data_IF_875849814784
#
_entry.id   IF_875849814784
#
_cell.length_a   1.000
_cell.length_b   1.000
_cell.length_c   1.000
_cell.angle_alpha   90.00
_cell.angle_beta   90.00
_cell.angle_gamma   90.00
#
_symmetry.space_group_name_H-M   'P 1'
#
loop_
_entity.id
_entity.type
_entity.pdbx_description
1 polymer ?
#
# COMPACT_ATOMS: atom_id res chain seq x y z
N UNK A 1 23.15 -12.52 -17.11
CA UNK A 1 22.67 -13.36 -16.68
C UNK A 1 21.97 -14.37 -17.81
N UNK A 2 21.86 -15.23 -17.90
CA UNK A 2 21.64 -15.83 -19.14
C UNK A 2 20.44 -16.39 -18.58
N UNK A 3 19.16 -16.40 -19.56
CA UNK A 3 17.83 -16.92 -19.54
C UNK A 3 17.53 -17.77 -20.95
N UNK A 4 17.15 -18.60 -20.46
CA UNK A 4 16.66 -20.03 -21.44
C UNK A 4 15.27 -19.99 -22.06
N UNK A 5 15.07 -20.17 -22.61
CA UNK A 5 13.93 -20.06 -23.58
C UNK A 5 13.76 -21.66 -23.43
N UNK A 6 13.14 -22.38 -22.64
CA UNK A 6 12.88 -23.63 -23.06
C UNK A 6 11.49 -24.60 -23.47
N UNK A 7 11.34 -25.02 -24.90
CA UNK A 7 10.57 -25.06 -25.10
C UNK A 7 9.53 -24.71 -25.40
N UNK A 8 8.88 -24.20 -24.31
CA UNK A 8 7.62 -23.01 -24.07
C UNK A 8 7.72 -21.69 -24.30
N UNK A 9 8.96 -21.74 -24.62
CA UNK A 9 9.25 -20.14 -24.93
C UNK A 9 9.09 -19.30 -23.84
N UNK A 10 8.96 -19.85 -22.72
CA UNK A 10 9.02 -18.79 -21.55
C UNK A 10 10.24 -18.89 -20.97
N UNK A 11 10.66 -17.51 -20.05
CA UNK A 11 11.74 -17.44 -19.40
C UNK A 11 11.71 -17.72 -18.01
N UNK A 12 12.35 -18.48 -17.31
CA UNK A 12 11.99 -18.45 -15.64
C UNK A 12 13.62 -18.16 -15.17
N UNK A 13 13.69 -17.04 -14.36
CA UNK A 13 15.05 -16.77 -13.76
C UNK A 13 14.51 -16.29 -12.24
N UNK A 14 15.68 -15.65 -11.88
CA UNK A 14 15.14 -15.27 -10.47
C UNK A 14 15.64 -13.73 -10.56
N UNK A 15 14.63 -12.67 -9.72
CA UNK A 15 14.48 -11.59 -9.69
C UNK A 15 14.60 -10.76 -8.12
N UNK A 16 15.33 -10.09 -8.25
CA UNK A 16 15.25 -9.49 -7.12
C UNK A 16 14.54 -7.92 -7.02
N UNK A 17 14.04 -7.75 -6.15
CA UNK A 17 13.32 -6.50 -6.19
C UNK A 17 14.00 -5.14 -6.40
N UNK A 18 14.08 -4.20 -6.76
CA UNK A 18 14.80 -3.03 -6.70
C UNK A 18 14.74 -2.07 -5.34
N UNK A 19 15.76 -1.37 -5.00
CA UNK A 19 15.41 -1.03 -3.62
C UNK A 19 15.12 0.20 -4.08
N UNK A 20 13.37 0.31 -4.00
CA UNK A 20 12.72 2.05 -4.59
C UNK A 20 12.03 2.08 -3.32
N UNK A 21 11.64 3.60 -3.52
CA UNK A 21 10.97 3.60 -2.19
C UNK A 21 9.59 4.07 -2.51
N UNK A 22 8.80 4.17 -1.55
CA UNK A 22 7.26 4.31 -1.61
C UNK A 22 6.59 5.01 -0.49
N UNK A 23 5.69 5.55 -0.83
CA UNK A 23 5.43 5.96 0.56
C UNK A 23 4.53 5.00 1.12
N UNK A 24 3.95 5.39 2.65
CA UNK A 24 3.16 4.26 2.74
C UNK A 24 2.40 4.96 4.66
N UNK A 25 0.65 4.76 4.70
CA UNK A 25 0.58 4.88 6.18
C UNK A 25 -0.41 3.80 6.34
N UNK A 26 -0.03 3.28 7.51
CA UNK A 26 -0.60 2.49 8.04
C UNK A 26 -1.76 2.81 8.89
N UNK A 27 -3.02 2.10 8.85
CA UNK A 27 -4.33 2.29 9.18
C UNK A 27 -4.20 1.52 10.68
N UNK A 28 -4.49 2.45 11.52
CA UNK A 28 -4.43 2.46 12.77
C UNK A 28 -6.11 1.71 13.96
N UNK A 29 -6.74 2.43 12.89
CA UNK A 29 -8.48 1.95 13.12
C UNK A 29 -9.23 3.00 13.69
N UNK A 30 -8.38 4.43 13.34
CA UNK A 30 -8.63 5.67 14.19
C UNK A 30 -8.04 6.80 13.44
N UNK A 31 -7.48 6.37 12.66
CA UNK A 31 -6.37 7.20 11.83
C UNK A 31 -7.07 7.84 10.61
N UNK A 32 -8.54 7.59 10.41
CA UNK A 32 -9.64 8.38 9.56
C UNK A 32 -8.85 9.47 8.43
N UNK A 33 -8.61 10.60 9.33
CA UNK A 33 -8.32 11.61 8.99
C UNK A 33 -7.06 11.57 8.17
N UNK A 34 -6.13 11.03 8.31
CA UNK A 34 -4.78 10.53 8.08
C UNK A 34 -5.20 10.40 6.67
N UNK A 35 -5.77 9.08 6.23
CA UNK A 35 -6.40 8.08 5.22
C UNK A 35 -6.64 9.04 3.93
N UNK A 36 -7.75 10.10 4.52
CA UNK A 36 -7.97 11.10 3.52
C UNK A 36 -7.14 11.43 3.18
N UNK A 37 -6.22 12.09 3.65
CA UNK A 37 -5.24 13.52 3.35
C UNK A 37 -4.00 12.54 2.47
N UNK A 38 -3.82 11.11 2.60
CA UNK A 38 -2.93 10.44 2.33
C UNK A 38 -3.47 10.37 0.67
N UNK A 39 -4.69 9.87 0.26
CA UNK A 39 -5.42 9.73 -0.68
C UNK A 39 -5.54 10.67 -1.47
N UNK A 40 -6.10 11.96 -0.97
CA UNK A 40 -6.22 13.33 -1.69
C UNK A 40 -4.77 13.81 -1.94
N UNK A 41 -3.30 13.16 -1.76
CA UNK A 41 -2.27 13.70 -1.92
C UNK A 41 -1.31 12.77 -3.10
N UNK A 42 -2.03 11.17 -3.33
CA UNK A 42 -1.76 10.25 -4.30
C UNK A 42 -2.27 9.73 -4.60
N UNK A 43 -4.11 9.65 -5.01
CA UNK A 43 -4.75 9.36 -5.49
C UNK A 43 -5.95 9.58 -5.39
N UNK A 44 -6.11 11.24 -5.58
CA UNK A 44 -7.46 11.98 -5.28
C UNK A 44 -8.58 11.45 -6.63
N UNK A 45 -8.62 11.12 -7.18
CA UNK A 45 -9.32 9.75 -7.55
C UNK A 45 -10.37 8.63 -7.19
N UNK A 46 -10.00 8.78 -6.11
CA UNK A 46 -10.23 7.68 -5.00
C UNK A 46 -11.38 7.97 -4.02
N UNK A 47 -12.44 7.15 -3.53
CA UNK A 47 -12.54 7.44 -2.65
C UNK A 47 -12.75 6.43 -1.10
N UNK A 48 -13.01 7.10 0.11
CA UNK A 48 -12.48 5.92 0.70
C UNK A 48 -13.98 5.94 2.14
N UNK A 49 -14.27 4.81 2.27
CA UNK A 49 -15.10 4.69 3.73
C UNK A 49 -14.77 3.63 4.43
N UNK A 50 -15.33 4.35 5.77
CA UNK A 50 -15.01 3.58 6.97
C UNK A 50 -16.15 2.68 7.65
N UNK A 51 -15.71 1.58 8.17
CA UNK A 51 -16.44 0.70 8.91
C UNK A 51 -16.38 0.03 10.14
N UNK A 52 -16.85 -0.19 11.21
CA UNK A 52 -16.36 -0.72 12.49
C UNK A 52 -17.59 -1.52 13.06
N UNK A 53 -17.08 -2.58 12.91
CA UNK A 53 -18.06 -4.03 13.25
C UNK A 53 -18.42 -3.91 15.17
N UNK A 54 -19.47 -4.56 15.34
CA UNK A 54 -19.60 -4.31 16.98
C UNK A 54 -18.55 -5.46 17.72
N UNK A 55 -17.63 -5.65 16.90
CA UNK A 55 -16.36 -6.53 17.77
C UNK A 55 -15.29 -5.36 18.04
N UNK A 56 -15.13 -4.14 17.13
CA UNK A 56 -14.59 -3.71 17.44
C UNK A 56 -13.33 -3.44 15.79
N UNK A 57 -13.63 -4.06 15.24
CA UNK A 57 -12.94 -4.60 13.88
C UNK A 57 -12.99 -3.23 13.09
N UNK A 58 -12.29 -2.59 12.86
CA UNK A 58 -12.09 -1.86 11.87
C UNK A 58 -11.36 -2.08 10.55
N UNK A 59 -12.85 -1.46 8.96
CA UNK A 59 -12.47 -2.02 8.09
C UNK A 59 -11.98 -0.82 7.26
N UNK A 60 -11.34 -0.42 6.31
CA UNK A 60 -11.20 0.73 5.33
C UNK A 60 -11.58 0.35 3.87
N UNK A 61 -12.03 0.98 3.56
CA UNK A 61 -13.01 0.38 1.60
C UNK A 61 -12.34 1.48 1.05
N UNK A 62 -11.75 1.46 -0.30
CA UNK A 62 -11.61 2.29 -1.08
C UNK A 62 -12.16 1.95 -2.32
N UNK A 63 -12.56 2.83 -2.93
CA UNK A 63 -13.12 2.98 -4.35
C UNK A 63 -12.32 3.43 -5.38
N UNK A 64 -11.68 2.84 -6.10
CA UNK A 64 -11.44 2.98 -7.00
C UNK A 64 -11.50 3.82 -8.73
N UNK A 65 -11.48 4.84 -9.30
CA UNK A 65 -12.14 4.99 -10.42
C UNK A 65 -12.80 4.40 -11.32
N UNK A 66 -12.44 2.72 -11.72
CA UNK A 66 -13.06 2.07 -12.54
C UNK A 66 -13.71 1.36 -11.30
N UNK A 67 -14.26 1.55 -10.34
CA UNK A 67 -15.50 0.77 -9.83
C UNK A 67 -14.81 -0.22 -8.92
N UNK A 68 -13.42 -1.05 -8.79
CA UNK A 68 -12.91 -1.74 -8.11
C UNK A 68 -12.85 -1.29 -6.85
N UNK A 69 -12.78 -1.94 -5.93
CA UNK A 69 -12.39 -1.77 -4.02
C UNK A 69 -11.67 -2.39 -3.73
N UNK A 70 -10.96 -1.58 -2.90
CA UNK A 70 -9.69 -2.45 -2.05
C UNK A 70 -10.23 -2.55 -0.29
N UNK A 71 -10.27 -3.67 0.13
CA UNK A 71 -10.17 -3.63 1.63
C UNK A 71 -9.22 -3.79 2.17
N UNK A 72 -9.27 -2.91 3.68
CA UNK A 72 -7.88 -3.10 4.18
C UNK A 72 -8.62 -2.99 6.24
N UNK A 73 -7.78 -3.76 6.99
CA UNK A 73 -8.19 -3.52 8.12
C UNK A 73 -6.75 -3.15 9.31
N UNK A 74 -7.38 -2.95 10.38
CA UNK A 74 -6.73 -2.32 11.55
C UNK A 74 -5.28 -2.81 11.42
N UNK A 75 -3.95 -2.01 11.53
CA UNK A 75 -3.08 -2.68 11.13
C UNK A 75 -2.12 -2.66 10.10
N UNK A 76 -3.02 -3.10 8.87
CA UNK A 76 -2.34 -2.90 7.63
C UNK A 76 -1.97 -1.77 7.01
N UNK A 77 -1.39 -1.70 5.94
CA UNK A 77 -0.61 -0.72 5.11
C UNK A 77 -1.25 0.12 3.73
N UNK A 78 -1.31 1.08 3.46
CA UNK A 78 -1.53 1.16 2.18
C UNK A 78 -0.28 2.01 1.75
N UNK A 79 -0.07 1.70 0.32
CA UNK A 79 1.04 1.78 0.03
C UNK A 79 1.13 2.37 -1.19
N UNK A 80 1.72 3.71 -1.71
CA UNK A 80 1.52 4.19 -3.03
C UNK A 80 2.44 3.89 -3.95
N UNK A 81 2.26 2.88 -4.64
CA UNK A 81 3.92 2.07 -5.47
C UNK A 81 4.49 3.49 -6.58
N UNK A 82 5.17 2.56 -6.65
CA UNK A 82 5.70 2.79 -7.85
C UNK A 82 5.39 3.69 -9.01
N UNK A 83 4.69 2.69 -9.52
CA UNK A 83 3.93 2.90 -10.81
C UNK A 83 2.52 4.09 -10.62
N UNK A 84 2.06 4.18 -9.56
CA UNK A 84 1.05 5.30 -9.07
C UNK A 84 0.46 4.32 -8.29
N UNK A 85 -0.43 3.22 -8.20
CA UNK A 85 -0.92 2.40 -7.67
C UNK A 85 -1.14 2.50 -6.26
N UNK A 86 -2.29 2.36 -5.96
CA UNK A 86 -2.48 2.39 -4.87
C UNK A 86 -2.33 0.68 -4.43
N UNK A 87 -2.46 0.06 -3.20
CA UNK A 87 -2.75 -1.27 -2.22
C UNK A 87 -2.10 -1.73 -1.35
N UNK A 88 -2.92 -2.73 -0.93
CA UNK A 88 -3.07 -2.55 0.46
C UNK A 88 -1.62 -3.63 0.78
N UNK A 89 -0.80 -3.68 2.35
CA UNK A 89 -0.11 -4.64 2.82
C UNK A 89 -0.63 -5.07 4.01
N UNK A 90 -0.77 -6.17 4.27
CA UNK A 90 -0.65 -6.47 5.16
C UNK A 90 0.39 -6.51 6.38
N UNK A 91 0.19 -6.06 7.93
CA UNK A 91 1.14 -5.67 8.59
C UNK A 91 3.03 -6.19 8.40
N UNK A 92 2.32 -7.95 8.42
CA UNK A 92 3.39 -8.77 8.80
C UNK A 92 4.04 -8.53 7.86
N UNK A 93 3.38 -8.19 6.29
CA UNK A 93 4.62 -8.66 4.67
C UNK A 93 4.99 -7.28 4.86
N UNK A 94 4.14 -5.97 5.69
CA UNK A 94 5.18 -4.77 5.55
C UNK A 94 6.44 -4.69 5.76
N UNK A 95 6.24 -5.30 7.48
CA UNK A 95 7.49 -5.57 8.45
C UNK A 95 8.83 -6.44 7.86
N UNK A 96 8.19 -7.15 7.07
CA UNK A 96 9.32 -8.21 6.35
C UNK A 96 9.93 -7.64 5.04
N UNK A 97 9.67 -6.83 4.46
CA UNK A 97 9.52 -6.22 2.97
C UNK A 97 9.98 -4.87 2.74
N UNK A 98 9.21 -3.78 3.93
CA UNK A 98 9.90 -2.50 3.65
C UNK A 98 10.41 -1.87 5.25
N UNK A 99 11.65 -0.88 5.26
CA UNK A 99 11.91 -0.51 6.27
C UNK A 99 11.94 1.27 5.85
N UNK A 100 11.58 1.74 7.18
CA UNK A 100 11.77 3.08 7.06
C UNK A 100 13.38 3.95 6.60
N UNK A 101 12.59 5.06 5.53
CA UNK A 101 13.77 5.33 4.82
C UNK A 101 14.51 6.65 6.16
N UNK A 102 15.51 6.82 6.32
CA UNK A 102 15.71 7.97 7.50
C UNK A 102 15.67 9.16 7.02
N UNK A 103 15.05 9.86 7.14
CA UNK A 103 14.87 11.25 6.39
C UNK A 103 15.11 12.17 7.36
N UNK A 104 15.53 12.93 7.79
CA UNK A 104 15.83 14.19 8.12
C UNK A 104 14.69 15.02 8.53
N UNK A 105 14.08 14.75 7.81
CA UNK A 105 13.07 15.54 7.53
C UNK A 105 11.69 15.18 8.11
N UNK A 106 11.73 14.57 9.18
CA UNK A 106 10.57 14.38 9.57
C UNK A 106 9.42 15.02 10.24
N UNK A 107 10.49 16.18 10.72
CA UNK A 107 9.64 16.85 11.42
C UNK A 107 8.76 16.98 10.35
N UNK A 108 7.59 16.38 10.35
CA UNK A 108 6.50 16.66 10.05
C UNK A 108 5.41 17.86 10.39
N UNK A 109 5.06 18.65 10.17
CA UNK A 109 3.82 19.19 10.97
C UNK A 109 2.85 18.76 10.29
N UNK A 110 2.09 18.69 10.58
CA UNK A 110 0.98 18.40 9.43
C UNK A 110 0.05 19.59 10.29
#
# INVERSE_FOLDING_TARGET
MEHFLSGGNYMIGRYRKKPLEVEAIQYNGINEAELILFLKKFASDTSITFTRALSGDSRATIKLPMGQTIDFYNGDWLVHGVDGSIYPVKKWVFAKTYEAVDTDDVAITW
#
